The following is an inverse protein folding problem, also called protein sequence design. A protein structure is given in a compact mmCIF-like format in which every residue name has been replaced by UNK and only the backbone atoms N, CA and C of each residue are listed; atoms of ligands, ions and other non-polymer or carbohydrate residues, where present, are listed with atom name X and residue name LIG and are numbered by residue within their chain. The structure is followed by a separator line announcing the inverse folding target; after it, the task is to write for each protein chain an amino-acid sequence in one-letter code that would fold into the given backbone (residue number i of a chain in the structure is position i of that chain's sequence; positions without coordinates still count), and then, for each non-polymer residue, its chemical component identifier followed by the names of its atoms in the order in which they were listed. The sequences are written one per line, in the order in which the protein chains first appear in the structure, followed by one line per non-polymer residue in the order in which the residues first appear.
data_IF_552804333663
#
_entry.id   IF_552804333663
#
_cell.length_a   1.000
_cell.length_b   1.000
_cell.length_c   1.000
_cell.angle_alpha   90.00
_cell.angle_beta   90.00
_cell.angle_gamma   90.00
#
_symmetry.space_group_name_H-M   'P 1'
#
loop_
_entity.id
_entity.type
_entity.pdbx_description
1 polymer ?
#
# COMPACT_ATOMS: atom_id res chain seq x y z
N UNK A 1 -40.49 -62.95 -56.27
CA UNK A 1 -40.48 -62.72 -55.07
C UNK A 1 -39.43 -62.15 -54.84
N UNK A 2 -40.02 -60.69 -54.24
CA UNK A 2 -39.50 -59.26 -53.66
C UNK A 2 -39.20 -59.20 -52.75
N UNK A 3 -37.89 -58.94 -52.60
CA UNK A 3 -37.53 -58.47 -51.42
C UNK A 3 -37.41 -57.13 -51.19
N UNK A 4 -37.81 -55.99 -50.27
CA UNK A 4 -37.85 -54.94 -50.04
C UNK A 4 -37.06 -54.73 -48.84
N UNK A 5 -35.88 -53.91 -49.17
CA UNK A 5 -34.60 -53.24 -47.87
C UNK A 5 -35.23 -52.20 -47.79
N UNK A 6 -35.40 -52.43 -46.31
CA UNK A 6 -36.31 -50.90 -45.09
C UNK A 6 -34.71 -50.65 -45.20
N UNK A 7 -34.37 -49.00 -45.59
CA UNK A 7 -33.33 -48.69 -44.88
C UNK A 7 -33.46 -47.39 -43.76
N UNK A 8 -33.33 -48.16 -42.26
CA UNK A 8 -33.57 -46.95 -41.13
C UNK A 8 -32.86 -46.15 -41.21
N UNK A 9 -33.05 -44.86 -41.36
CA UNK A 9 -32.63 -43.24 -41.38
C UNK A 9 -31.73 -43.20 -39.83
N UNK A 10 -31.43 -43.23 -39.57
CA UNK A 10 -30.63 -42.95 -37.34
C UNK A 10 -30.61 -41.37 -37.55
N UNK A 11 -31.41 -39.96 -37.67
CA UNK A 11 -31.36 -39.41 -37.26
C UNK A 11 -30.29 -38.40 -36.25
N UNK A 12 -28.69 -38.53 -36.30
CA UNK A 12 -28.43 -37.88 -35.42
C UNK A 12 -28.58 -36.70 -34.99
N UNK A 13 -29.25 -36.34 -33.81
CA UNK A 13 -29.42 -34.90 -33.12
C UNK A 13 -28.32 -34.78 -32.51
N UNK A 14 -27.27 -34.08 -32.94
CA UNK A 14 -26.26 -33.02 -32.13
C UNK A 14 -26.92 -31.92 -31.57
N UNK A 15 -26.99 -32.37 -30.39
CA UNK A 15 -27.20 -30.94 -29.12
C UNK A 15 -25.53 -30.21 -29.10
N UNK A 16 -25.92 -29.17 -30.28
CA UNK A 16 -24.78 -28.38 -29.68
C UNK A 16 -24.72 -27.18 -28.67
N UNK A 17 -24.36 -27.50 -27.38
CA UNK A 17 -24.54 -27.08 -26.47
C UNK A 17 -23.30 -25.83 -26.86
N UNK A 18 -24.06 -24.35 -26.99
CA UNK A 18 -23.21 -23.21 -27.05
C UNK A 18 -22.98 -22.88 -25.48
N UNK A 19 -21.61 -22.97 -24.77
CA UNK A 19 -21.04 -22.90 -24.16
C UNK A 19 -21.08 -20.75 -24.36
N UNK A 20 -22.18 -20.52 -23.69
CA UNK A 20 -21.68 -18.69 -23.29
C UNK A 20 -20.77 -18.75 -22.57
N UNK A 21 -19.73 -18.11 -23.10
CA UNK A 21 -18.51 -17.71 -22.62
C UNK A 21 -19.05 -16.65 -21.86
N UNK A 22 -19.17 -16.19 -20.79
CA UNK A 22 -19.43 -15.26 -19.31
C UNK A 22 -17.74 -14.53 -19.59
N UNK A 23 -17.64 -13.28 -20.57
CA UNK A 23 -16.22 -12.27 -20.61
C UNK A 23 -16.01 -12.47 -19.22
N UNK A 24 -15.04 -12.72 -18.39
CA UNK A 24 -14.73 -12.55 -17.05
C UNK A 24 -14.45 -10.88 -17.02
N UNK A 25 -15.26 -10.27 -16.10
CA UNK A 25 -14.88 -8.93 -15.84
C UNK A 25 -13.87 -8.26 -14.84
N UNK A 26 -12.61 -8.32 -15.75
CA UNK A 26 -11.43 -7.57 -15.06
C UNK A 26 -11.58 -7.27 -13.05
N UNK A 27 -10.87 -7.03 -12.68
CA UNK A 27 -10.47 -6.36 -11.32
C UNK A 27 -9.61 -5.06 -12.38
N UNK A 28 -9.95 -3.75 -12.57
CA UNK A 28 -9.30 -2.95 -12.51
C UNK A 28 -8.68 -2.31 -11.26
N UNK A 29 -7.12 -2.29 -11.58
CA UNK A 29 -6.24 -1.69 -10.16
C UNK A 29 -5.75 -0.58 -11.08
N UNK A 30 -6.22 1.20 -9.75
CA UNK A 30 -5.51 1.92 -9.96
C UNK A 30 -3.96 2.15 -9.47
N UNK A 31 -2.83 1.91 -10.01
CA UNK A 31 -1.52 1.68 -9.15
C UNK A 31 -0.91 2.81 -9.96
N UNK A 32 0.14 3.39 -9.32
CA UNK A 32 1.20 4.14 -9.40
C UNK A 32 2.07 3.50 -10.23
N UNK A 33 2.77 4.06 -11.26
CA UNK A 33 3.81 3.43 -12.31
C UNK A 33 5.12 3.04 -11.82
N UNK A 34 5.57 3.95 -10.52
CA UNK A 34 7.06 3.90 -10.39
C UNK A 34 6.70 4.62 -8.54
N UNK A 35 6.78 3.65 -8.20
CA UNK A 35 6.55 3.68 -6.68
C UNK A 35 6.91 2.84 -5.71
N UNK A 36 8.05 2.02 -5.84
CA UNK A 36 8.52 0.98 -4.98
C UNK A 36 8.40 1.56 -3.84
N UNK A 37 8.07 1.17 -2.42
CA UNK A 37 7.58 -0.54 -2.59
C UNK A 37 6.53 -1.07 -2.32
N UNK A 38 5.72 -0.26 -2.82
CA UNK A 38 4.10 -0.43 -3.13
C UNK A 38 4.18 -0.46 -4.66
N UNK A 39 3.94 -0.02 -5.89
CA UNK A 39 3.35 -0.33 -6.85
C UNK A 39 4.94 -0.18 -8.10
N UNK A 40 5.07 -0.41 -9.22
CA UNK A 40 5.67 -0.11 -10.80
C UNK A 40 5.11 -0.72 -11.62
N UNK A 41 5.49 -0.49 -13.01
CA UNK A 41 4.69 -0.87 -14.01
C UNK A 41 5.73 -2.58 -14.06
N UNK A 42 6.59 -2.94 -13.74
CA UNK A 42 7.31 -4.20 -13.62
C UNK A 42 6.24 -4.91 -12.66
N UNK A 43 5.26 -4.82 -12.03
CA UNK A 43 4.81 -5.07 -10.72
C UNK A 43 5.24 -5.57 -9.80
N UNK A 44 6.74 -5.08 -9.28
CA UNK A 44 7.71 -5.69 -8.44
C UNK A 44 7.10 -5.11 -6.85
N UNK A 45 6.33 -4.17 -6.52
CA UNK A 45 5.60 -3.43 -5.43
C UNK A 45 4.32 -4.63 -4.58
N UNK A 46 4.96 -4.62 -3.07
CA UNK A 46 3.52 -5.09 -2.43
C UNK A 46 2.41 -4.99 -2.68
N UNK A 47 2.21 -3.78 -3.30
CA UNK A 47 0.54 -3.68 -3.77
C UNK A 47 -0.04 -4.28 -4.90
N UNK A 48 1.19 -4.03 -5.47
CA UNK A 48 1.17 -4.93 -6.98
C UNK A 48 0.79 -6.69 -6.42
N UNK A 49 1.35 -7.49 -5.14
CA UNK A 49 1.50 -8.24 -5.12
C UNK A 49 -0.09 -8.86 -4.44
N UNK A 50 -0.60 -7.90 -3.83
CA UNK A 50 -1.67 -7.61 -2.92
C UNK A 50 -3.04 -7.28 -3.88
N UNK A 51 -2.41 -6.72 -4.66
CA UNK A 51 -3.76 -7.04 -5.82
C UNK A 51 -3.95 -8.43 -6.77
N UNK A 52 -3.03 -8.81 -7.47
CA UNK A 52 -2.67 -10.02 -7.87
C UNK A 52 -3.38 -11.53 -6.91
N UNK A 53 -3.44 -10.87 -5.71
CA UNK A 53 -3.82 -11.84 -4.43
C UNK A 53 -5.38 -11.25 -4.48
N UNK A 54 -5.52 -10.26 -4.68
CA UNK A 54 -7.38 -10.28 -4.49
C UNK A 54 -8.27 -10.95 -5.79
N UNK A 55 -7.31 -10.34 -6.40
CA UNK A 55 -7.59 -10.23 -8.53
C UNK A 55 -8.05 -12.25 -8.65
N UNK A 56 -7.03 -12.76 -8.00
CA UNK A 56 -7.16 -14.40 -7.70
C UNK A 56 -8.31 -15.01 -7.07
N UNK A 57 -8.67 -14.12 -5.57
CA UNK A 57 -9.14 -14.68 -4.63
C UNK A 57 -10.73 -14.36 -5.11
N UNK A 58 -10.98 -13.67 -6.01
CA UNK A 58 -11.69 -12.49 -6.81
C UNK A 58 -12.77 -13.93 -7.91
N UNK A 59 -11.84 -14.57 -8.29
CA UNK A 59 -11.52 -15.27 -9.75
C UNK A 59 -11.68 -14.85 -10.82
N UNK A 60 -11.10 -13.05 -10.59
CA UNK A 60 -10.91 -12.42 -11.98
C UNK A 60 -9.76 -11.74 -12.55
N UNK A 61 -9.60 -11.92 -13.67
CA UNK A 61 -8.18 -11.10 -14.06
C UNK A 61 -8.20 -9.78 -13.61
N UNK A 62 -6.44 -9.80 -13.58
CA UNK A 62 -5.86 -8.68 -13.38
C UNK A 62 -5.95 -7.82 -14.21
N UNK A 63 -6.09 -6.60 -14.15
CA UNK A 63 -5.72 -5.28 -15.19
C UNK A 63 -5.43 -4.15 -14.24
N UNK A 64 -4.06 -2.90 -14.42
CA UNK A 64 -3.48 -2.26 -13.77
C UNK A 64 -3.86 -0.58 -14.70
N UNK A 65 -4.98 0.17 -14.50
CA UNK A 65 -4.57 1.39 -14.64
C UNK A 65 -3.72 1.72 -14.17
N UNK A 66 -2.66 2.51 -14.51
CA UNK A 66 -1.20 3.55 -14.43
C UNK A 66 -1.03 4.55 -14.24
N UNK A 67 -1.30 5.50 -13.18
CA UNK A 67 -1.27 6.58 -13.33
C UNK A 67 -0.42 7.43 -11.53
N UNK A 68 -0.08 7.87 -12.00
CA UNK A 68 0.48 8.68 -10.85
C UNK A 68 -0.24 9.20 -9.50
N UNK A 69 -0.16 9.46 -8.40
CA UNK A 69 -1.23 9.78 -7.48
C UNK A 69 -1.10 11.44 -7.51
N UNK A 70 -2.18 12.00 -6.69
CA UNK A 70 -2.16 13.25 -6.66
C UNK A 70 -3.25 14.06 -6.84
N UNK A 71 -3.55 15.47 -6.43
CA UNK A 71 -4.52 15.74 -6.39
C UNK A 71 -5.49 15.65 -7.34
N UNK A 72 -6.97 15.10 -6.82
CA UNK A 72 -8.44 14.80 -7.87
C UNK A 72 -8.11 13.72 -8.40
N UNK A 73 -7.00 12.59 -7.89
CA UNK A 73 -6.98 10.98 -8.48
C UNK A 73 -8.30 9.93 -8.42
N UNK A 74 -8.80 9.75 -7.27
CA UNK A 74 -9.84 9.66 -7.14
C UNK A 74 -11.37 10.20 -7.84
N UNK A 75 -11.07 11.39 -7.94
CA UNK A 75 -12.24 11.85 -8.96
C UNK A 75 -12.18 11.37 -10.50
N UNK A 76 -10.89 11.79 -10.26
CA UNK A 76 -10.80 11.13 -12.48
C UNK A 76 -10.34 9.83 -12.96
N UNK A 77 -10.24 8.81 -11.79
CA UNK A 77 -10.11 8.04 -12.22
C UNK A 77 -11.02 6.80 -11.19
N UNK A 78 -10.77 6.76 -9.84
CA UNK A 78 -12.30 5.98 -9.79
C UNK A 78 -13.75 5.89 -9.54
N UNK A 79 -14.06 7.78 -9.19
CA UNK A 79 -15.40 8.09 -9.13
C UNK A 79 -15.86 7.81 -10.81
N UNK A 80 -14.85 7.70 -11.74
CA UNK A 80 -15.44 8.03 -13.28
C UNK A 80 -14.82 6.42 -13.82
N UNK A 81 -14.81 5.40 -13.01
CA UNK A 81 -14.86 3.93 -13.24
C UNK A 81 -13.87 3.63 -14.53
N UNK A 82 -12.50 4.38 -14.21
CA UNK A 82 -11.73 4.12 -14.93
C UNK A 82 -10.81 2.62 -14.45
N UNK A 83 -10.98 2.94 -13.13
CA UNK A 83 -10.37 1.29 -12.45
C UNK A 83 -11.60 1.55 -11.26
N UNK A 84 -11.29 0.17 -10.84
CA UNK A 84 -12.06 -0.33 -9.46
C UNK A 84 -11.95 -0.25 -8.01
N UNK A 85 -10.96 -0.44 -7.93
CA UNK A 85 -10.10 0.28 -6.74
C UNK A 85 -8.70 0.41 -6.58
N UNK A 86 -8.79 0.96 -5.33
CA UNK A 86 -7.13 1.56 -5.01
C UNK A 86 -6.42 0.94 -3.63
N UNK A 87 -5.42 0.23 -4.20
CA UNK A 87 -4.85 -0.81 -2.94
C UNK A 87 -4.04 0.33 -2.14
N UNK A 88 -3.67 0.12 -0.94
CA UNK A 88 -2.50 1.09 0.25
C UNK A 88 -3.39 2.38 0.50
N UNK A 89 -4.61 2.18 0.52
CA UNK A 89 -5.28 3.88 1.18
C UNK A 89 -5.74 3.39 3.05
N UNK A 90 -5.35 4.68 3.37
CA UNK A 90 -5.65 4.77 4.86
C UNK A 90 -7.15 4.37 5.16
N UNK A 91 -7.38 3.57 6.50
CA UNK A 91 -8.83 3.12 6.53
C UNK A 91 -9.86 4.29 6.27
N UNK A 92 -9.35 5.45 6.99
CA UNK A 92 -10.35 6.41 6.88
C UNK A 92 -10.57 7.31 5.97
N UNK A 93 -9.90 6.85 4.85
CA UNK A 93 -9.97 7.46 4.15
C UNK A 93 -11.24 7.91 3.10
N UNK A 94 -11.77 9.40 3.27
CA UNK A 94 -13.69 9.69 3.34
C UNK A 94 -13.30 9.75 1.89
N UNK A 95 -12.35 10.04 0.75
CA UNK A 95 -12.87 10.09 -0.35
C UNK A 95 -13.42 8.98 -1.32
N UNK A 96 -13.24 7.46 -0.55
CA UNK A 96 -13.58 6.23 -1.19
C UNK A 96 -14.33 5.85 -0.16
N UNK A 97 -14.89 4.80 -0.44
CA UNK A 97 -15.34 3.39 0.69
C UNK A 97 -14.56 2.60 0.97
N UNK A 98 -13.80 2.15 2.25
CA UNK A 98 -13.00 1.00 2.54
C UNK A 98 -13.05 -0.01 2.99
N UNK A 99 -12.25 -1.22 2.81
CA UNK A 99 -12.61 -2.13 3.16
C UNK A 99 -12.15 -2.38 4.82
N UNK A 100 -12.26 -3.80 5.55
CA UNK A 100 -11.41 -3.50 6.50
C UNK A 100 -10.08 -3.69 6.47
N UNK A 101 -9.31 -2.94 7.28
CA UNK A 101 -7.47 -2.58 7.57
C UNK A 101 -7.02 -4.35 7.19
N UNK A 102 -6.04 -4.28 6.20
CA UNK A 102 -5.21 -5.55 6.22
C UNK A 102 -3.97 -5.47 6.64
N UNK A 103 -3.44 -4.42 7.06
CA UNK A 103 -2.36 -4.01 7.95
C UNK A 103 -1.95 -2.90 8.54
N UNK A 104 -1.08 -2.41 9.58
CA UNK A 104 -0.83 -0.98 10.06
C UNK A 104 0.09 -0.84 10.04
N UNK A 105 0.77 0.63 9.43
CA UNK A 105 2.23 0.96 9.74
C UNK A 105 2.17 2.15 10.41
N UNK A 106 3.50 2.72 10.75
CA UNK A 106 3.58 3.94 11.25
C UNK A 106 4.79 4.78 10.93
N UNK A 107 4.44 5.99 10.68
CA UNK A 107 6.16 6.51 10.59
C UNK A 107 6.93 6.51 11.37
N UNK A 108 8.30 6.28 11.18
CA UNK A 108 9.40 5.85 11.92
C UNK A 108 10.74 6.87 11.94
N UNK A 109 11.43 6.98 12.84
CA UNK A 109 12.65 7.81 12.65
C UNK A 109 13.68 7.01 12.36
N UNK A 110 14.29 6.67 11.47
CA UNK A 110 15.91 5.88 10.50
C UNK A 110 16.92 6.47 11.03
N UNK A 111 17.49 5.88 11.62
CA UNK A 111 18.86 6.23 12.13
C UNK A 111 20.32 4.94 12.41
N UNK A 112 21.66 5.65 11.79
CA UNK A 112 22.29 4.63 11.75
C UNK A 112 22.56 3.67 13.31
N UNK A 113 22.71 2.73 13.29
CA UNK A 113 22.54 2.01 14.35
C UNK A 113 23.92 1.79 15.14
N UNK A 114 25.46 2.01 14.66
CA UNK A 114 26.48 2.29 15.04
C UNK A 114 26.35 3.83 15.85
N UNK A 115 25.42 4.83 15.71
CA UNK A 115 25.11 6.09 16.19
C UNK A 115 24.57 5.97 17.47
N UNK A 116 23.74 4.60 17.81
CA UNK A 116 23.00 4.36 19.02
C UNK A 116 22.27 5.38 19.38
N UNK A 117 21.51 6.08 18.85
CA UNK A 117 20.52 6.76 18.97
C UNK A 117 19.52 6.31 19.13
N UNK A 118 18.73 6.65 20.05
CA UNK A 118 17.23 5.70 20.15
C UNK A 118 16.18 7.10 20.19
N UNK A 119 15.90 7.87 19.29
CA UNK A 119 14.87 8.37 18.93
C UNK A 119 13.47 8.33 18.87
N UNK A 120 12.63 8.34 19.44
CA UNK A 120 11.12 8.03 19.22
C UNK A 120 10.26 9.06 19.16
N UNK A 121 10.72 10.38 19.85
CA UNK A 121 9.91 11.26 20.22
C UNK A 121 10.22 12.69 19.34
N UNK A 122 9.39 13.83 18.78
CA UNK A 122 10.00 15.13 18.10
C UNK A 122 10.16 15.73 19.22
N UNK A 123 9.95 15.26 20.28
CA UNK A 123 9.89 16.41 21.70
C UNK A 123 11.64 16.22 22.04
N UNK A 124 12.46 14.92 21.31
CA UNK A 124 13.61 14.87 21.72
C UNK A 124 14.43 15.91 21.30
N UNK A 125 15.28 16.46 22.71
CA UNK A 125 16.22 18.02 22.45
C UNK A 125 17.34 17.65 21.66
N UNK A 126 17.73 16.52 21.43
CA UNK A 126 18.71 16.27 20.54
C UNK A 126 18.81 16.62 18.66
N UNK A 127 17.27 16.20 18.60
CA UNK A 127 17.01 16.90 17.10
C UNK A 127 16.81 18.24 16.85
N UNK A 128 17.40 19.36 17.68
CA UNK A 128 17.41 20.61 17.75
C UNK A 128 18.96 20.69 16.75
N UNK A 129 19.56 19.92 16.98
CA UNK A 129 21.20 19.79 16.30
C UNK A 129 21.61 18.84 15.78
N UNK A 130 20.00 18.12 15.05
CA UNK A 130 20.13 17.47 13.81
C UNK A 130 19.59 17.95 12.58
N UNK A 131 20.38 17.86 11.44
CA UNK A 131 19.81 17.53 10.02
C UNK A 131 18.61 16.14 9.69
N UNK A 132 17.46 16.65 9.78
CA UNK A 132 16.13 15.74 9.39
C UNK A 132 15.40 15.44 8.54
N UNK A 133 15.76 14.39 7.67
CA UNK A 133 14.83 13.84 6.46
C UNK A 133 13.70 13.76 6.60
N UNK A 134 12.65 14.35 5.67
CA UNK A 134 11.49 14.07 5.71
C UNK A 134 11.22 14.19 4.33
N UNK A 135 10.11 13.68 4.26
CA UNK A 135 8.75 13.42 2.93
C UNK A 135 8.15 14.64 2.77
N UNK A 136 8.54 14.58 1.27
CA UNK A 136 7.73 15.68 0.33
C UNK A 136 6.84 15.05 -0.57
N UNK A 137 5.49 14.86 -0.46
CA UNK A 137 4.25 14.55 -1.07
C UNK A 137 3.70 15.00 -1.73
N UNK A 138 3.95 15.29 -3.74
CA UNK A 138 3.53 16.35 -4.65
C UNK A 138 4.27 17.93 -3.87
N UNK A 139 3.21 18.89 -3.83
CA UNK A 139 3.81 20.10 -3.47
C UNK A 139 3.38 20.55 -1.88
N UNK A 140 3.42 19.43 -0.95
CA UNK A 140 3.22 19.40 0.64
C UNK A 140 3.79 18.34 1.11
N UNK A 141 4.26 18.47 2.58
CA UNK A 141 5.20 17.77 3.11
C UNK A 141 4.34 17.09 4.10
N UNK A 142 4.88 15.86 4.44
CA UNK A 142 4.34 14.54 4.91
C UNK A 142 4.14 15.16 6.47
N UNK A 143 3.05 14.40 7.54
CA UNK A 143 2.98 14.23 8.34
C UNK A 143 4.05 14.96 9.50
N UNK A 144 5.14 14.24 9.39
CA UNK A 144 6.08 14.35 10.25
C UNK A 144 7.30 16.21 10.21
N UNK A 145 6.95 16.60 9.28
CA UNK A 145 7.09 17.89 8.91
C UNK A 145 6.42 19.03 9.70
N UNK A 146 5.11 18.76 9.57
CA UNK A 146 4.46 19.51 10.36
C UNK A 146 4.67 19.64 12.28
N UNK A 147 4.95 17.83 12.71
CA UNK A 147 5.24 17.81 13.73
C UNK A 147 6.38 18.82 13.84
N UNK A 148 7.78 18.71 12.75
CA UNK A 148 8.95 19.11 13.57
C UNK A 148 8.80 20.84 13.53
N UNK A 149 7.89 21.74 12.93
CA UNK A 149 7.52 22.75 12.63
C UNK A 149 6.71 23.41 13.53
N UNK A 150 5.72 22.32 14.42
CA UNK A 150 5.43 22.96 15.46
C UNK A 150 6.35 23.09 16.82
N UNK A 151 7.59 22.34 16.41
CA UNK A 151 8.62 22.53 17.70
C UNK A 151 9.91 23.79 17.21
N UNK A 152 9.49 24.35 15.98
CA UNK A 152 10.76 24.76 15.64
C UNK A 152 11.51 24.75 14.93
N UNK A 153 11.41 23.38 14.65
CA UNK A 153 12.70 22.60 13.59
C UNK A 153 12.68 22.77 12.24
N UNK A 154 12.02 23.72 11.96
CA UNK A 154 11.86 23.95 10.39
C UNK A 154 13.48 24.10 9.64
N UNK A 155 14.48 24.60 10.41
CA UNK A 155 15.30 25.08 9.84
C UNK A 155 16.64 23.99 9.81
N UNK A 156 16.08 22.59 10.30
CA UNK A 156 16.74 21.46 10.64
C UNK A 156 16.22 20.53 9.38
N UNK A 157 15.30 21.00 8.74
CA UNK A 157 14.54 19.91 7.68
C UNK A 157 15.36 19.76 6.20
N UNK A 158 15.59 18.59 5.61
CA UNK A 158 16.34 18.22 4.16
C UNK A 158 14.64 17.45 3.87
N UNK A 159 14.16 17.92 3.08
CA UNK A 159 13.22 17.61 1.80
C UNK A 159 13.57 16.49 0.74
N UNK A 160 13.01 15.42 0.99
CA UNK A 160 12.99 14.31 0.10
C UNK A 160 12.08 13.98 -0.79
N UNK A 161 11.53 13.63 -1.50
CA UNK A 161 10.65 13.00 -3.03
C UNK A 161 10.27 11.28 -2.38
N UNK A 162 8.96 12.00 -1.99
CA UNK A 162 8.23 10.49 -1.03
C UNK A 162 8.01 9.70 -2.55
N UNK A 163 7.82 9.69 -3.55
CA UNK A 163 7.82 8.72 -5.11
C UNK A 163 8.61 8.87 -6.08
N UNK A 164 9.11 7.73 -6.82
CA UNK A 164 10.23 7.61 -8.02
C UNK A 164 10.92 6.84 -7.36
N UNK A 165 12.28 7.37 -8.56
CA UNK A 165 13.45 6.56 -8.08
C UNK A 165 14.13 7.28 -7.15
N UNK A 166 13.99 8.42 -6.33
CA UNK A 166 14.50 8.90 -5.70
C UNK A 166 14.13 8.76 -4.30
N UNK A 167 12.66 7.96 -4.12
CA UNK A 167 12.37 7.61 -3.07
C UNK A 167 13.07 7.25 -1.92
N UNK A 168 14.09 6.32 -2.30
CA UNK A 168 15.03 6.05 -1.35
C UNK A 168 16.38 6.94 -0.75
N UNK A 169 16.50 7.62 -1.71
CA UNK A 169 17.42 9.03 -1.13
C UNK A 169 17.60 9.50 0.43
N UNK A 170 15.93 9.28 1.48
CA UNK A 170 16.28 9.59 2.09
C UNK A 170 16.80 8.67 3.37
N UNK A 171 16.54 7.38 2.69
CA UNK A 171 17.14 6.46 3.23
C UNK A 171 18.80 6.22 2.82
N UNK A 172 19.17 6.56 1.91
CA UNK A 172 20.95 6.69 1.59
C UNK A 172 21.55 7.56 2.35
N UNK A 173 20.95 8.97 2.66
CA UNK A 173 21.89 9.71 2.75
C UNK A 173 21.52 9.75 4.95
N UNK A 174 20.57 9.02 5.27
CA UNK A 174 20.93 8.62 6.61
C UNK A 174 21.83 7.50 6.57
N UNK A 175 22.23 6.71 5.91
CA UNK A 175 23.22 5.66 5.78
C UNK A 175 24.48 6.01 5.30
N UNK A 176 24.58 7.30 4.53
CA UNK A 176 25.72 7.98 4.18
C UNK A 176 26.63 9.04 5.04
N UNK A 177 25.72 9.35 6.40
CA UNK A 177 25.56 10.35 7.63
C UNK A 177 25.52 11.82 6.65
N UNK A 178 24.56 12.01 5.46
CA UNK A 178 24.71 13.77 4.75
C UNK A 178 23.28 14.48 6.11
N UNK A 179 22.33 13.16 6.35
CA UNK A 179 22.06 13.88 7.43
C UNK A 179 21.78 12.93 8.72
N UNK A 180 21.12 13.74 9.86
CA UNK A 180 21.55 12.79 10.70
C UNK A 180 20.38 11.63 11.39
N UNK A 181 18.84 11.89 10.97
CA UNK A 181 18.26 11.10 11.00
C UNK A 181 16.92 11.56 10.22
N UNK A 182 16.33 10.72 10.18
CA UNK A 182 14.73 10.68 8.44
C UNK A 182 13.54 10.29 9.62
N UNK A 183 12.00 10.98 9.80
CA UNK A 183 11.45 10.72 9.77
C UNK A 183 10.11 10.01 8.77
N UNK A 184 10.02 8.90 8.62
CA UNK A 184 9.89 8.04 6.98
C UNK A 184 9.06 7.43 7.07
N UNK A 185 7.66 7.66 6.56
CA UNK A 185 6.50 6.41 6.34
C UNK A 185 7.47 4.89 6.27
N UNK A 186 6.89 3.85 7.08
CA UNK A 186 7.78 2.61 7.42
C UNK A 186 7.54 1.38 6.72
N UNK A 187 6.36 1.09 5.71
CA UNK A 187 7.46 0.62 4.51
C UNK A 187 8.48 0.62 4.01
N UNK A 188 8.57 2.24 3.53
CA UNK A 188 9.28 2.41 2.54
C UNK A 188 10.48 2.54 3.61
N UNK A 189 10.72 2.78 4.66
CA UNK A 189 11.81 3.14 5.56
C UNK A 189 12.60 1.57 5.22
N UNK A 190 11.47 0.73 5.87
CA UNK A 190 11.80 -0.48 5.86
C UNK A 190 12.51 -1.67 4.52
N UNK A 191 12.15 -1.00 3.52
CA UNK A 191 12.18 -1.68 2.36
C UNK A 191 13.30 -1.38 1.93
N UNK A 192 13.94 0.18 2.07
CA UNK A 192 14.66 0.77 1.90
C UNK A 192 16.05 0.54 2.53
N UNK A 193 16.07 0.36 3.84
CA UNK A 193 16.88 0.33 4.88
C UNK A 193 17.28 -1.28 5.50
N UNK A 194 16.65 -1.74 4.52
CA UNK A 194 17.26 -3.85 4.33
C UNK A 194 17.98 -3.50 3.36
N UNK A 195 17.69 -2.70 2.07
CA UNK A 195 18.57 -2.73 1.07
C UNK A 195 20.18 -1.45 1.21
N UNK A 196 20.34 -1.27 2.60
CA UNK A 196 22.13 -0.58 3.11
C UNK A 196 22.95 -1.11 3.38
N UNK A 197 24.11 -1.06 2.89
CA UNK A 197 25.01 -1.87 3.24
C UNK A 197 25.51 -1.15 5.01
N UNK A 198 24.97 -0.41 5.70
CA UNK A 198 25.48 0.32 6.99
C UNK A 198 23.57 -0.51 7.36
N UNK A 199 23.95 -0.69 8.64
CA UNK A 199 22.68 -1.11 9.20
C UNK A 199 22.17 -0.14 10.02
N UNK A 200 20.73 0.38 9.41
CA UNK A 200 19.82 0.85 10.14
C UNK A 200 18.85 0.62 11.16
N UNK A 201 18.64 1.45 12.31
CA UNK A 201 17.92 1.40 13.53
C UNK A 201 16.26 1.98 12.84
N UNK A 202 15.23 1.60 13.32
CA UNK A 202 13.57 2.07 12.39
C UNK A 202 12.69 2.00 14.23
N UNK A 203 12.51 3.00 14.28
CA UNK A 203 11.87 3.50 15.55
C UNK A 203 10.77 3.71 15.12
N UNK A 204 9.71 3.22 15.78
CA UNK A 204 8.30 4.12 15.44
C UNK A 204 8.13 5.27 16.23
N UNK A 205 7.40 6.39 15.77
CA UNK A 205 7.53 7.50 16.26
C UNK A 205 6.18 7.34 17.18
N UNK A 206 6.40 7.62 18.87
CA UNK A 206 6.17 7.39 19.69
C UNK A 206 6.09 9.19 20.66
N UNK A 207 4.17 9.72 20.69
CA UNK A 207 3.37 9.00 20.73
C UNK A 207 3.15 9.06 19.31
N UNK A 208 1.86 8.04 19.20
CA UNK A 208 1.63 8.06 17.90
C UNK A 208 0.41 8.93 17.29
N UNK A 209 0.13 9.73 18.00
CA UNK A 209 -0.62 11.14 17.77
C UNK A 209 -0.20 12.52 18.00
N UNK A 210 0.57 13.64 17.39
CA UNK A 210 0.51 15.09 17.88
C UNK A 210 -0.51 15.89 18.10
N UNK A 211 -1.01 15.94 19.53
CA UNK A 211 -2.31 16.95 19.02
C UNK A 211 -1.79 18.51 18.20
N UNK A 212 -3.14 18.91 17.82
CA UNK A 212 -4.63 18.50 18.15
C UNK A 212 -5.36 17.45 16.69
N UNK A 213 -4.27 17.27 15.82
CA UNK A 213 -4.58 16.08 15.01
C UNK A 213 -4.04 15.47 14.37
N UNK A 214 -2.91 15.23 14.57
CA UNK A 214 -1.33 15.13 13.34
C UNK A 214 -1.49 13.05 13.80
N UNK A 215 -1.89 12.47 13.14
CA UNK A 215 -1.78 10.62 13.83
C UNK A 215 -0.34 10.57 13.21
N UNK A 216 0.40 9.59 12.84
CA UNK A 216 1.73 9.22 12.89
C UNK A 216 1.24 7.62 12.22
N UNK A 217 0.01 6.57 13.07
CA UNK A 217 0.25 5.53 12.35
C UNK A 217 -1.31 5.66 12.08
N UNK A 218 -1.41 4.45 10.76
CA UNK A 218 -2.82 4.08 9.77
C UNK A 218 -2.66 2.64 10.11
N UNK A 219 -3.78 2.48 9.87
CA UNK A 219 -4.52 1.34 9.55
C UNK A 219 -4.43 1.49 7.66
N UNK A 220 -4.49 0.40 7.10
CA UNK A 220 -4.43 0.74 5.59
C UNK A 220 -4.84 -1.10 5.12
N UNK A 221 -5.95 -0.36 4.00
CA UNK A 221 -7.28 -0.57 3.45
C UNK A 221 -7.14 -0.86 2.11
N UNK A 222 -8.07 -1.17 1.31
CA UNK A 222 -8.39 -1.60 -0.28
C UNK A 222 -9.64 -0.01 -0.20
N UNK A 223 -9.33 0.14 -0.84
CA UNK A 223 -10.70 1.50 -1.51
C UNK A 223 -11.44 1.12 -2.37
N UNK A 224 -12.43 1.52 -2.64
CA UNK A 224 -13.48 1.56 -3.52
C UNK A 224 -14.58 2.13 -3.77
N UNK A 225 -15.24 2.68 -5.13
CA UNK A 225 -16.15 3.86 -5.27
C UNK A 225 -17.26 3.61 -4.15
N UNK A 226 -17.80 4.88 -3.63
CA UNK A 226 -18.60 4.74 -2.32
C UNK A 226 -19.81 4.09 -2.28
N UNK A 227 -20.27 4.11 -3.66
CA UNK A 227 -21.40 3.08 -4.18
C UNK A 227 -21.21 1.35 -4.67
N UNK A 228 -19.93 1.24 -4.40
CA UNK A 228 -19.67 -0.31 -4.67
C UNK A 228 -19.49 -0.91 -3.47
N UNK A 229 -20.60 -1.30 -2.83
CA UNK A 229 -21.17 -1.96 -1.55
C UNK A 229 -20.66 -3.41 -1.61
N UNK A 230 -21.01 -3.80 -2.52
CA UNK A 230 -20.37 -5.30 -3.04
C UNK A 230 -19.56 -5.88 -3.41
N UNK A 231 -18.91 -4.83 -4.18
CA UNK A 231 -17.33 -5.24 -4.31
C UNK A 231 -16.33 -4.71 -3.28
N UNK A 232 -16.69 -4.06 -2.32
CA UNK A 232 -15.99 -4.16 -1.17
C UNK A 232 -16.30 -5.06 0.18
N UNK A 233 -17.56 -5.50 -0.14
CA UNK A 233 -17.34 -6.98 0.82
C UNK A 233 -17.04 -8.20 -0.03
N UNK A 234 -16.80 -8.23 -1.18
CA UNK A 234 -15.92 -9.42 -1.31
C UNK A 234 -14.37 -8.96 -1.37
N UNK A 235 -13.83 -8.13 -1.13
CA UNK A 235 -12.68 -7.76 -1.43
C UNK A 235 -12.33 -7.93 0.38
N UNK A 236 -13.14 -7.57 1.34
CA UNK A 236 -13.15 -8.12 2.97
C UNK A 236 -13.29 -9.55 2.57
N UNK A 237 -13.92 -9.96 2.34
CA UNK A 237 -13.49 -11.58 2.31
C UNK A 237 -12.43 -12.16 1.82
N UNK A 238 -12.14 -11.71 0.28
CA UNK A 238 -10.67 -11.97 -0.08
C UNK A 238 -9.54 -11.64 0.73
N UNK A 239 -9.59 -10.48 1.51
CA UNK A 239 -8.37 -10.13 2.57
C UNK A 239 -8.02 -11.14 3.63
N UNK A 240 -9.81 -11.50 4.50
CA UNK A 240 -9.72 -12.76 4.98
C UNK A 240 -9.18 -13.88 4.54
N UNK A 241 -9.63 -14.23 3.78
CA UNK A 241 -8.63 -15.81 3.25
C UNK A 241 -7.72 -15.53 2.56
N UNK A 242 -6.95 -14.26 2.18
CA UNK A 242 -5.29 -13.67 1.90
C UNK A 242 -5.03 -13.76 2.73
N UNK A 243 -5.08 -13.35 4.29
CA UNK A 243 -4.25 -12.84 5.34
C UNK A 243 -3.11 -13.29 5.68
N UNK A 244 -2.84 -14.61 5.84
CA UNK A 244 -1.19 -15.34 5.67
C UNK A 244 -0.43 -15.10 4.41
N UNK A 245 -0.99 -14.93 3.11
CA UNK A 245 0.02 -14.47 2.24
C UNK A 245 0.13 -13.07 1.91
N UNK A 246 -1.00 -12.42 2.81
CA UNK A 246 -0.30 -10.83 2.87
C UNK A 246 0.67 -10.59 3.70
N UNK A 247 0.41 -11.16 4.71
CA UNK A 247 1.54 -11.29 6.24
C UNK A 247 2.51 -11.72 5.32
N UNK A 248 2.95 -12.38 4.60
CA UNK A 248 4.26 -12.98 4.12
C UNK A 248 5.06 -11.50 3.45
N UNK A 249 4.18 -11.39 2.11
CA UNK A 249 3.90 -10.39 1.06
C UNK A 249 4.99 -8.94 1.60
N UNK A 250 4.28 -8.68 3.10
CA UNK A 250 4.36 -7.63 4.23
C UNK A 250 6.04 -7.86 4.69
N UNK A 251 6.09 -9.29 5.02
CA UNK A 251 7.41 -9.16 5.46
C UNK A 251 8.55 -9.76 4.40
N UNK A 252 8.10 -9.86 3.29
CA UNK A 252 9.09 -10.24 2.07
C UNK A 252 9.98 -8.32 1.54
N UNK A 253 8.86 -7.93 2.38
CA UNK A 253 9.02 -6.36 1.91
C UNK A 253 9.79 -5.63 2.89
N UNK A 254 10.08 -6.09 4.03
CA UNK A 254 10.89 -5.89 5.10
C UNK A 254 9.94 -4.38 5.71
N UNK A 255 8.56 -4.48 5.47
CA UNK A 255 7.50 -3.64 5.72
C UNK A 255 7.17 -3.79 7.91
N UNK A 256 7.81 -2.91 8.31
CA UNK A 256 7.77 -2.96 9.88
C UNK A 256 6.67 -3.20 10.17
N UNK A 257 6.30 -4.49 10.99
CA UNK A 257 4.75 -4.69 11.97
C UNK A 257 5.05 -4.39 13.17
N UNK A 258 3.99 -3.40 13.14
CA UNK A 258 3.39 -2.45 14.71
C UNK A 258 2.12 -3.14 15.20
N UNK A 259 2.39 -4.00 16.24
CA UNK A 259 1.10 -4.25 16.87
C UNK A 259 0.05 -3.41 16.86
N UNK A 260 -1.12 -3.56 16.77
CA UNK A 260 -2.53 -2.33 16.61
C UNK A 260 -2.84 -2.64 17.89
N UNK A 261 -3.16 -1.61 18.50
CA UNK A 261 -4.52 -1.88 19.70
C UNK A 261 -5.55 -2.65 19.50
N UNK A 262 -5.71 -2.60 18.28
CA UNK A 262 -6.83 -3.73 17.69
C UNK A 262 -6.17 -5.13 17.91
N UNK A 263 -5.61 -5.25 18.07
CA UNK A 263 -4.69 -6.73 17.91
C UNK A 263 -4.70 -6.98 19.32
N UNK A 264 -4.21 -6.37 20.44
CA UNK A 264 -4.52 -6.28 21.66
C UNK A 264 -5.76 -6.55 21.88
N UNK A 265 -6.72 -5.75 21.88
CA UNK A 265 -8.29 -6.47 21.66
C UNK A 265 -8.39 -7.39 21.35
N UNK A 266 -8.11 -8.25 21.03
CA UNK A 266 -8.54 -9.99 20.39
C UNK A 266 -8.25 -10.55 21.04
N UNK A 267 -6.67 -10.00 21.82
CA UNK A 267 -6.16 -11.33 22.76
C UNK A 267 -6.30 -11.13 24.48
N UNK A 268 -8.08 -10.25 24.41
CA UNK A 268 -8.54 -10.13 26.04
C UNK A 268 -10.14 -10.72 25.48
#
# INVERSE_FOLDING_TARGET
MSSRFLKMCCLFLVCSSSFVAFAEIPLKVCADPDNLPFSNRKQQGFDNKVSELLARELGRKLEYVWQRGGRGFVRENLDKGVCDVLVGVPAQFRPVLTTSPYYSSSYVFVTRKDRKLNIASFDDPRLRSMKIGVQVLDDDYAPPARALSRRQLTINIVGFDAAGEEAGDIIRAVASGKIDTAVVWGPLAGYHAARQRVPLKLTAVDPEFDPPALPFRFAIAVGVRKQDIALKEQLDRALVRGHSRIERILRAYSVPEFATAMAEARLK
#
